data_IF_988781101616
#
_entry.id   IF_988781101616
#
_cell.length_a   1.000
_cell.length_b   1.000
_cell.length_c   1.000
_cell.angle_alpha   90.00
_cell.angle_beta   90.00
_cell.angle_gamma   90.00
#
_symmetry.space_group_name_H-M   'P 1'
#
loop_
_entity.id
_entity.type
_entity.pdbx_description
1 polymer ?
#
# COMPACT_ATOMS: atom_id res chain seq x y z
N UNK A 1 -22.81 -5.32 -0.21
CA UNK A 1 -22.51 -3.94 -0.70
C UNK A 1 -22.27 -2.60 0.48
N UNK A 2 -22.74 -2.97 1.65
CA UNK A 2 -22.75 -1.94 2.73
C UNK A 2 -21.22 -1.60 3.07
N UNK A 3 -21.10 -2.99 3.22
CA UNK A 3 -19.53 -2.82 4.09
C UNK A 3 -18.27 -2.48 3.12
N UNK A 4 -18.73 -2.23 1.59
CA UNK A 4 -18.00 -1.70 0.79
C UNK A 4 -17.93 -0.02 1.00
N UNK A 5 -18.65 0.38 1.63
CA UNK A 5 -18.82 1.77 1.71
C UNK A 5 -17.68 2.36 2.86
N UNK A 6 -17.39 1.86 3.97
CA UNK A 6 -17.00 1.81 5.06
C UNK A 6 -17.50 3.11 5.76
N UNK A 7 -17.18 4.27 6.10
CA UNK A 7 -17.95 5.06 6.69
C UNK A 7 -18.77 6.24 5.96
N UNK A 8 -18.35 6.51 4.29
CA UNK A 8 -18.70 7.13 3.73
C UNK A 8 -20.37 7.35 3.70
N UNK A 9 -21.10 8.29 3.38
CA UNK A 9 -22.04 8.66 3.03
C UNK A 9 -23.18 7.68 1.93
N UNK A 10 -24.12 6.92 2.28
CA UNK A 10 -24.79 6.16 0.88
C UNK A 10 -24.47 7.14 -0.63
N UNK A 11 -24.99 8.67 -0.30
CA UNK A 11 -25.17 9.55 -1.51
C UNK A 11 -23.58 9.50 -2.09
N UNK A 12 -22.35 9.72 -1.01
CA UNK A 12 -20.93 9.64 -1.60
C UNK A 12 -20.66 8.28 -2.24
N UNK A 13 -21.01 7.51 -1.88
CA UNK A 13 -20.54 6.21 -2.50
C UNK A 13 -20.97 5.87 -3.46
N UNK A 14 -22.46 6.32 -3.55
CA UNK A 14 -23.40 6.45 -5.35
C UNK A 14 -22.81 6.87 -6.15
N UNK A 15 -22.16 8.43 -6.02
CA UNK A 15 -21.56 8.93 -6.80
C UNK A 15 -20.45 8.53 -7.17
N UNK A 16 -19.51 7.91 -6.34
CA UNK A 16 -18.24 7.25 -6.76
C UNK A 16 -18.42 6.46 -7.38
N UNK A 17 -19.67 5.81 -7.32
CA UNK A 17 -19.83 4.44 -8.39
C UNK A 17 -21.03 4.54 -9.54
N UNK A 18 -20.97 5.99 -9.73
CA UNK A 18 -21.95 6.28 -10.85
C UNK A 18 -23.22 5.93 -10.82
N UNK A 19 -23.66 5.96 -9.64
CA UNK A 19 -25.01 5.04 -8.61
C UNK A 19 -26.05 6.04 -8.37
N UNK A 20 -27.08 6.42 -8.69
CA UNK A 20 -28.07 6.85 -7.72
C UNK A 20 -28.26 6.33 -6.06
N UNK A 21 -28.28 7.21 -4.79
CA UNK A 21 -28.37 6.86 -3.84
C UNK A 21 -29.44 5.75 -3.63
N UNK A 22 -30.27 5.89 -4.23
CA UNK A 22 -31.72 4.88 -4.48
C UNK A 22 -31.23 3.57 -4.55
N UNK A 23 -30.44 3.80 -5.99
CA UNK A 23 -30.27 2.31 -6.96
C UNK A 23 -29.48 1.91 -5.66
N UNK A 24 -28.48 2.43 -5.20
CA UNK A 24 -27.25 2.33 -4.11
C UNK A 24 -27.97 1.54 -3.27
N UNK A 25 -29.38 1.89 -2.47
CA UNK A 25 -29.93 1.52 -0.91
C UNK A 25 -30.72 0.15 -0.89
N UNK A 26 -31.51 0.22 -2.74
CA UNK A 26 -31.63 -1.09 -2.71
C UNK A 26 -30.88 -2.19 -3.26
N UNK A 27 -29.49 -1.93 -3.40
CA UNK A 27 -28.60 -2.87 -3.44
C UNK A 27 -28.14 -3.36 -2.19
N UNK A 28 -28.01 -2.30 -1.22
CA UNK A 28 -27.52 -2.57 0.14
C UNK A 28 -28.37 -3.66 1.12
N UNK A 29 -29.69 -3.12 0.58
CA UNK A 29 -30.82 -3.67 1.06
C UNK A 29 -31.58 -5.34 0.68
N UNK A 30 -31.04 -5.82 -0.64
CA UNK A 30 -30.95 -6.53 -1.07
C UNK A 30 -32.43 -7.15 -1.96
N UNK A 31 -33.02 -5.85 -1.58
CA UNK A 31 -34.25 -5.43 -2.36
C UNK A 31 -34.09 -5.62 -3.93
N UNK A 32 -32.89 -5.57 -4.52
CA UNK A 32 -32.86 -5.53 -6.02
C UNK A 32 -31.44 -6.75 -6.40
N UNK A 33 -30.75 -6.85 -7.14
CA UNK A 33 -30.18 -7.52 -7.51
C UNK A 33 -29.23 -6.88 -8.79
N UNK A 34 -27.81 -6.38 -8.40
CA UNK A 34 -27.36 -5.48 -9.57
C UNK A 34 -27.40 -6.35 -10.79
N UNK A 35 -27.45 -5.90 -11.70
CA UNK A 35 -27.24 -6.45 -13.12
C UNK A 35 -25.56 -7.22 -13.43
N UNK A 36 -25.13 -8.02 -14.05
CA UNK A 36 -24.21 -8.49 -14.23
C UNK A 36 -22.85 -7.23 -15.27
N UNK A 37 -22.98 -6.69 -15.85
CA UNK A 37 -22.45 -5.51 -16.38
C UNK A 37 -22.26 -4.02 -15.72
N UNK A 38 -23.21 -4.18 -14.33
CA UNK A 38 -22.59 -3.12 -13.51
C UNK A 38 -22.07 -3.75 -12.16
N UNK A 39 -22.18 -5.23 -11.96
CA UNK A 39 -21.13 -5.56 -10.82
C UNK A 39 -19.48 -5.71 -11.52
N UNK A 40 -19.42 -5.89 -13.09
CA UNK A 40 -18.28 -5.45 -13.64
C UNK A 40 -17.39 -3.96 -13.57
N UNK A 41 -18.68 -3.53 -13.62
CA UNK A 41 -18.60 -1.62 -13.54
C UNK A 41 -17.36 -1.27 -12.30
N UNK A 42 -18.49 -2.05 -11.32
CA UNK A 42 -17.88 -1.80 -9.48
C UNK A 42 -16.34 -2.00 -9.02
N UNK A 43 -16.41 -3.46 -9.69
CA UNK A 43 -15.44 -4.58 -9.59
C UNK A 43 -14.02 -3.58 -10.18
N UNK A 44 -13.91 -3.08 -11.53
CA UNK A 44 -13.18 -2.29 -11.99
C UNK A 44 -12.61 -0.75 -11.13
N UNK A 45 -14.03 -0.20 -10.63
CA UNK A 45 -13.68 0.72 -10.09
C UNK A 45 -13.32 0.79 -8.87
N UNK A 46 -13.47 -0.33 -8.17
CA UNK A 46 -13.07 -0.81 -6.89
C UNK A 46 -11.87 -1.43 -6.68
N UNK A 47 -11.19 -2.53 -7.91
CA UNK A 47 -10.47 -2.79 -8.19
C UNK A 47 -10.54 -4.47 -7.63
N UNK A 48 -11.67 -4.77 -6.80
CA UNK A 48 -12.21 -5.71 -6.35
C UNK A 48 -12.88 -7.17 -7.46
N UNK A 49 -13.02 -8.01 -6.71
CA UNK A 49 -13.66 -9.38 -7.92
C UNK A 49 -14.98 -9.02 -7.95
N UNK A 50 -15.48 -9.23 -8.97
CA UNK A 50 -17.14 -9.61 -8.88
C UNK A 50 -17.45 -11.14 -7.66
N UNK A 51 -16.40 -12.06 -7.59
CA UNK A 51 -16.66 -12.86 -6.75
C UNK A 51 -16.46 -12.38 -5.16
N UNK A 52 -15.97 -11.58 -4.75
CA UNK A 52 -16.11 -10.73 -3.44
C UNK A 52 -17.05 -9.89 -3.66
N UNK A 53 -17.69 -9.42 -4.73
CA UNK A 53 -18.55 -8.73 -4.38
C UNK A 53 -20.28 -9.60 -4.21
N UNK A 54 -20.05 -11.16 -4.83
CA UNK A 54 -20.96 -12.11 -4.68
C UNK A 54 -21.32 -12.93 -3.50
N UNK A 55 -19.87 -13.30 -3.65
CA UNK A 55 -19.68 -14.69 -1.78
C UNK A 55 -19.16 -13.50 -0.85
N UNK A 56 -18.82 -12.81 -1.28
CA UNK A 56 -17.67 -12.48 0.34
C UNK A 56 -16.29 -12.71 0.38
N UNK A 57 -15.87 -13.27 -0.88
CA UNK A 57 -14.44 -14.41 -0.68
C UNK A 57 -13.85 -13.62 -1.74
N UNK A 58 -12.48 -13.34 -1.07
CA UNK A 58 -10.82 -12.25 -1.67
C UNK A 58 -10.50 -13.38 -2.02
N UNK A 59 -9.79 -12.66 -3.76
CA UNK A 59 -8.69 -13.95 -4.27
C UNK A 59 -7.44 -13.90 -3.74
N UNK A 60 -7.14 -12.81 -2.84
CA UNK A 60 -5.72 -13.22 -2.58
C UNK A 60 -5.32 -11.65 -1.06
N UNK A 61 -4.55 -11.12 -0.53
CA UNK A 61 -4.03 -10.66 0.30
C UNK A 61 -3.74 -9.14 -0.19
N UNK A 62 -4.23 -9.30 -1.39
CA UNK A 62 -3.73 -7.81 -1.93
C UNK A 62 -5.25 -7.47 -1.95
N UNK A 63 -6.61 -8.02 -2.44
CA UNK A 63 -8.06 -7.83 -2.41
C UNK A 63 -8.40 -7.75 -0.83
N UNK A 64 -7.62 -8.57 0.06
CA UNK A 64 -7.95 -8.25 0.94
C UNK A 64 -7.75 -7.28 1.71
N UNK A 65 -6.62 -6.28 1.82
CA UNK A 65 -6.48 -5.23 2.13
C UNK A 65 -7.03 -4.08 1.29
N UNK A 66 -7.34 -4.93 0.43
CA UNK A 66 -8.48 -3.29 -0.83
C UNK A 66 -9.90 -3.07 -0.21
N UNK A 67 -10.31 -4.31 0.64
CA UNK A 67 -11.48 -4.22 0.95
C UNK A 67 -11.07 -3.74 2.16
N UNK A 68 -10.90 -4.48 3.48
CA UNK A 68 -10.50 -4.25 4.59
C UNK A 68 -10.53 -2.47 5.10
N UNK A 69 -9.81 -2.18 4.18
CA UNK A 69 -8.83 -0.83 4.34
C UNK A 69 -9.87 0.23 4.24
N UNK A 70 -11.49 0.14 2.92
CA UNK A 70 -12.31 0.79 2.75
C UNK A 70 -12.35 2.28 2.48
N UNK A 71 -11.40 2.95 2.14
CA UNK A 71 -10.95 3.99 2.19
C UNK A 71 -9.81 4.06 1.60
N UNK A 72 -8.90 3.52 0.94
CA UNK A 72 -7.64 3.79 0.77
C UNK A 72 -6.78 4.05 1.80
N UNK A 73 -6.74 3.52 2.97
CA UNK A 73 -6.04 3.55 4.31
C UNK A 73 -4.63 2.66 3.91
N UNK A 74 -3.77 2.69 4.38
CA UNK A 74 -2.77 1.93 4.89
C UNK A 74 -3.10 1.33 6.16
N UNK A 75 -3.37 -0.10 6.29
CA UNK A 75 -3.61 -1.06 7.31
C UNK A 75 -3.10 -0.64 8.75
N UNK A 76 -3.37 0.12 9.79
CA UNK A 76 -2.57 0.19 11.12
C UNK A 76 -2.67 -1.25 11.10
N UNK A 77 -1.63 -2.51 10.94
CA UNK A 77 -1.57 -3.76 11.62
C UNK A 77 -0.17 -4.08 11.46
N UNK A 78 -0.16 -4.87 12.52
CA UNK A 78 1.11 -5.32 12.76
C UNK A 78 2.19 -6.12 11.38
N UNK A 79 3.57 -5.73 11.66
CA UNK A 79 4.47 -6.20 10.45
C UNK A 79 4.03 -7.62 10.32
N UNK A 80 4.24 -8.19 9.28
CA UNK A 80 4.34 -9.96 8.92
C UNK A 80 5.65 -10.34 8.45
N UNK A 81 5.75 -11.67 8.87
CA UNK A 81 6.91 -11.78 8.04
C UNK A 81 7.46 -11.52 6.97
N UNK A 82 6.77 -11.93 5.75
CA UNK A 82 7.19 -11.39 4.55
C UNK A 82 7.29 -10.18 4.18
N UNK A 83 6.58 -8.90 4.99
CA UNK A 83 7.36 -7.40 5.30
C UNK A 83 8.61 -7.16 5.96
N UNK A 84 8.78 -8.22 6.71
CA UNK A 84 10.02 -7.84 7.69
C UNK A 84 11.28 -8.83 6.13
N UNK A 85 10.64 -9.32 5.79
CA UNK A 85 11.85 -10.59 4.32
C UNK A 85 11.68 -9.25 3.64
N UNK A 86 11.53 -8.88 2.82
CA UNK A 86 11.81 -7.26 2.30
C UNK A 86 12.48 -6.59 2.85
N UNK A 87 11.52 -6.20 4.11
CA UNK A 87 12.78 -5.05 4.83
C UNK A 87 14.55 -5.39 4.78
N UNK A 88 14.42 -6.91 5.17
CA UNK A 88 15.95 -7.34 5.14
C UNK A 88 16.34 -7.46 3.82
N UNK A 89 15.52 -7.66 3.40
CA UNK A 89 16.58 -7.31 1.66
C UNK A 89 16.67 -6.05 0.90
N UNK A 90 15.93 -5.63 1.28
CA UNK A 90 16.16 -3.85 1.31
C UNK A 90 17.23 -3.53 1.83
N UNK A 91 18.19 -4.07 2.93
CA UNK A 91 19.51 -3.53 3.39
C UNK A 91 20.26 -4.53 2.74
N UNK A 92 20.08 -5.26 2.47
CA UNK A 92 21.49 -6.38 1.78
C UNK A 92 21.51 -5.63 0.04
N UNK A 93 20.86 -5.22 -0.37
CA UNK A 93 20.81 -4.60 -1.62
C UNK A 93 21.28 -3.12 -1.93
N UNK A 94 22.35 -3.18 -3.18
CA UNK A 94 23.23 -1.81 -3.37
C UNK A 94 22.09 -0.70 -3.65
N UNK A 95 22.71 0.32 -3.38
CA UNK A 95 21.77 1.76 -3.22
C UNK A 95 21.63 1.82 -4.75
N UNK A 96 21.70 1.47 -5.97
CA UNK A 96 21.22 1.90 -7.29
C UNK A 96 19.81 1.29 -7.37
N UNK A 97 19.87 -0.07 -6.82
CA UNK A 97 18.63 -1.39 -6.79
C UNK A 97 17.56 -0.26 -6.12
N UNK A 98 18.33 0.42 -4.89
CA UNK A 98 17.11 0.33 -4.08
C UNK A 98 16.65 2.34 -4.78
N UNK A 99 17.12 3.03 -5.09
CA UNK A 99 17.05 3.90 -6.16
C UNK A 99 15.76 3.51 -7.18
N UNK A 100 16.11 2.65 -7.70
CA UNK A 100 15.00 1.81 -9.00
C UNK A 100 13.41 1.72 -8.37
N UNK A 101 13.96 1.07 -7.30
CA UNK A 101 12.78 0.08 -6.28
C UNK A 101 11.88 1.78 -6.31
N UNK A 102 12.57 2.88 -5.29
CA UNK A 102 12.26 4.30 -4.94
C UNK A 102 11.54 4.63 -5.92
N UNK A 103 12.05 4.90 -7.08
CA UNK A 103 11.70 5.79 -8.42
C UNK A 103 9.95 5.21 -8.45
N UNK A 104 9.93 3.72 -8.67
CA UNK A 104 8.94 2.82 -9.09
C UNK A 104 7.93 3.43 -8.16
N UNK A 105 8.05 3.33 -6.90
CA UNK A 105 7.01 3.91 -5.95
C UNK A 105 6.70 5.30 -6.35
N UNK A 106 7.92 6.22 -6.25
CA UNK A 106 7.23 7.28 -6.98
C UNK A 106 6.54 7.88 -7.96
N UNK A 107 6.91 7.10 -8.99
CA UNK A 107 6.14 7.31 -10.07
C UNK A 107 4.75 6.76 -10.08
N UNK A 108 4.65 5.37 -9.18
CA UNK A 108 3.52 4.85 -8.81
C UNK A 108 2.34 5.65 -8.69
N UNK A 109 2.55 6.25 -7.40
CA UNK A 109 2.11 7.21 -6.26
C UNK A 109 1.59 8.58 -7.39
N UNK A 110 2.57 9.17 -8.32
CA UNK A 110 2.41 10.28 -9.23
C UNK A 110 1.37 10.21 -10.19
N UNK A 111 1.59 8.82 -11.12
CA UNK A 111 0.79 8.79 -11.84
C UNK A 111 -0.25 7.95 -11.98
N UNK A 112 -0.62 7.57 -11.31
CA UNK A 112 -1.97 6.17 -10.36
C UNK A 112 -2.61 7.49 -9.29
N UNK A 113 -3.65 8.42 -10.11
CA UNK A 113 -4.59 9.15 -8.48
C UNK A 113 -4.66 8.40 -7.81
N UNK A 114 -5.61 6.81 -8.20
CA UNK A 114 -6.64 6.23 -7.28
C UNK A 114 -5.69 5.19 -6.43
N UNK A 115 -4.04 4.86 -6.83
CA UNK A 115 -3.05 4.87 -5.69
C UNK A 115 -2.64 5.66 -4.62
N UNK A 116 -2.48 7.05 -5.19
CA UNK A 116 -2.58 8.28 -4.20
C UNK A 116 -3.33 8.06 -3.31
N UNK A 117 -4.52 8.15 -3.81
CA UNK A 117 -5.75 8.57 -2.96
C UNK A 117 -5.79 7.09 -1.78
N UNK A 118 -5.01 6.09 -2.63
CA UNK A 118 -4.87 4.90 -1.72
C UNK A 118 -4.01 4.77 -0.44
N UNK A 119 -3.10 6.38 -0.17
CA UNK A 119 -2.57 6.70 1.02
C UNK A 119 -2.77 7.64 1.65
N UNK A 120 -3.96 7.35 2.38
CA UNK A 120 -4.98 8.13 3.11
C UNK A 120 -4.40 7.78 4.56
N UNK A 121 -3.32 7.81 5.01
CA UNK A 121 -3.36 7.29 6.40
C UNK A 121 -2.04 8.78 7.00
N UNK A 122 -2.24 8.46 8.76
CA UNK A 122 -1.38 9.49 9.42
C UNK A 122 -0.20 8.99 8.70
N UNK A 123 1.13 10.21 8.41
CA UNK A 123 2.32 9.96 8.22
C UNK A 123 3.01 9.31 6.66
N UNK A 124 1.57 9.32 5.67
CA UNK A 124 2.02 8.77 4.65
C UNK A 124 3.46 10.36 3.94
N UNK A 125 2.69 11.58 3.98
CA UNK A 125 2.88 12.94 2.93
C UNK A 125 4.79 12.57 4.04
N UNK A 126 5.10 12.42 5.09
CA UNK A 126 6.21 11.64 6.00
C UNK A 126 7.18 10.98 4.99
N UNK A 127 6.41 9.42 4.78
CA UNK A 127 6.90 8.63 4.23
C UNK A 127 7.38 8.86 2.83
N UNK A 128 6.43 10.07 1.52
CA UNK A 128 6.91 9.87 0.65
C UNK A 128 7.99 11.27 0.86
N UNK A 129 8.12 11.91 1.52
CA UNK A 129 9.25 12.65 1.61
C UNK A 129 10.23 12.02 2.22
N UNK A 130 10.38 11.03 2.59
CA UNK A 130 11.51 10.17 3.13
C UNK A 130 11.77 9.56 1.86
N UNK A 131 10.93 8.93 1.06
CA UNK A 131 11.51 8.33 -0.16
C UNK A 131 11.67 9.27 -1.14
N UNK A 132 11.52 10.53 -1.49
CA UNK A 132 11.93 11.48 -2.21
C UNK A 132 13.30 12.24 -1.94
N UNK A 133 13.54 11.66 -0.50
CA UNK A 133 15.34 12.23 -0.02
C UNK A 133 15.76 11.16 -0.60
N UNK A 134 15.73 9.60 -0.08
CA UNK A 134 16.38 8.40 -0.74
C UNK A 134 16.64 8.68 -2.43
N UNK A 135 15.60 8.72 -3.05
CA UNK A 135 15.56 8.78 -4.30
C UNK A 135 16.84 9.96 -4.63
N UNK A 136 16.56 10.88 -3.93
CA UNK A 136 17.46 12.09 -4.10
C UNK A 136 19.47 11.69 -3.75
N UNK A 137 19.27 11.40 -2.96
CA UNK A 137 20.72 10.20 -2.36
C UNK A 137 21.30 9.45 -3.25
N UNK A 138 20.69 8.81 -4.29
CA UNK A 138 20.99 7.58 -5.21
C UNK A 138 20.46 6.33 -4.67
N UNK A 139 19.44 6.26 -3.67
CA UNK A 139 19.32 4.82 -3.04
C UNK A 139 19.85 4.69 -1.60
N UNK A 140 20.51 6.07 -1.14
CA UNK A 140 20.96 5.65 -0.26
C UNK A 140 20.48 5.88 1.31
N UNK A 141 19.77 4.81 2.39
CA UNK A 141 19.61 4.97 3.27
C UNK A 141 19.85 4.50 4.33
N UNK A 142 19.64 4.59 5.70
CA UNK A 142 19.75 4.20 6.83
C UNK A 142 19.34 3.01 7.49
N UNK A 143 20.02 1.80 7.10
CA UNK A 143 20.09 0.38 7.37
C UNK A 143 19.81 -0.33 8.63
N UNK A 144 19.02 0.27 9.54
CA UNK A 144 18.46 -0.27 10.50
C UNK A 144 19.54 -0.71 11.62
N UNK A 145 20.61 -0.22 11.84
CA UNK A 145 21.68 -1.07 12.40
C UNK A 145 21.77 0.15 13.83
N UNK A 146 21.87 -0.27 15.04
CA UNK A 146 21.97 0.72 16.28
C UNK A 146 23.19 1.33 15.96
N UNK A 147 23.79 3.03 15.76
CA UNK A 147 24.89 3.46 15.86
C UNK A 147 26.18 2.91 16.77
N UNK A 148 25.51 2.27 17.78
CA UNK A 148 26.62 1.92 18.47
C UNK A 148 27.66 0.67 18.10
N UNK A 149 26.68 -0.60 17.32
CA UNK A 149 26.37 -1.57 17.08
C UNK A 149 27.36 -1.24 15.68
N UNK A 150 27.09 -0.24 14.56
CA UNK A 150 28.35 0.29 13.70
C UNK A 150 29.35 0.46 14.03
N UNK A 151 29.94 1.44 14.81
CA UNK A 151 30.75 1.54 15.63
C UNK A 151 31.56 0.51 15.71
N UNK A 152 31.22 -0.27 16.58
CA UNK A 152 31.98 -1.96 16.88
C UNK A 152 31.93 -2.59 15.98
N UNK A 153 31.11 -2.72 14.64
CA UNK A 153 31.91 -3.11 13.16
C UNK A 153 32.94 -2.05 12.95
N UNK A 154 32.83 -1.17 12.61
CA UNK A 154 33.66 -0.57 11.94
C UNK A 154 34.90 0.00 12.49
N UNK A 155 35.14 -0.47 13.97
CA UNK A 155 36.46 -0.50 14.26
C UNK A 155 37.34 -1.83 14.16
N UNK A 156 36.16 -3.21 13.99
CA UNK A 156 36.34 -4.37 14.49
C UNK A 156 37.38 -4.48 12.90
N UNK A 157 36.57 -3.89 11.93
CA UNK A 157 37.00 -3.68 10.56
C UNK A 157 38.10 -3.56 10.13
N UNK A 158 38.21 -2.10 10.66
CA UNK A 158 39.63 -1.51 10.76
C UNK A 158 40.55 -2.05 11.37
N UNK A 159 40.69 -2.80 12.77
CA UNK A 159 41.93 -3.51 13.27
C UNK A 159 42.23 -4.74 12.09
N UNK A 160 41.15 -5.20 11.64
CA UNK A 160 41.37 -6.44 10.54
C UNK A 160 42.17 -5.86 9.81
N UNK A 161 42.55 -4.76 9.15
CA UNK A 161 42.10 -4.47 7.80
C UNK A 161 44.37 -3.59 8.14
N UNK A 162 44.45 -3.53 9.12
CA UNK A 162 45.85 -2.94 9.87
C UNK A 162 46.59 -4.38 10.31
N UNK A 163 45.90 -5.37 10.58
CA UNK A 163 46.46 -6.12 10.84
C UNK A 163 46.98 -7.21 9.66
N UNK A 164 46.25 -7.02 8.59
CA UNK A 164 46.66 -7.76 6.91
C UNK A 164 48.05 -6.84 6.41
N UNK A 165 48.21 -5.85 6.82
CA UNK A 165 49.34 -4.94 6.21
C UNK A 165 50.92 -4.86 6.96
#
# INVERSE_FOLDING_TARGET
>A
MRHLRGESTQAEFAERLGLTRSALANYENGRTKPKPSLLREISRKLGISEDFLLSGQVRNEYELNLVVTGRGMLNESHTTHDEEAILRLLRAIPPNYVKEIVEKLLELVELKPEVRERLNGPGIETDLALLAEIYRKGGVFDKGQHPLEAEEWLERYAKLARSEH
#
